data_IF_898848879521
#
_entry.id   IF_898848879521
#
_cell.length_a   1.000
_cell.length_b   1.000
_cell.length_c   1.000
_cell.angle_alpha   90.00
_cell.angle_beta   90.00
_cell.angle_gamma   90.00
#
_symmetry.space_group_name_H-M   'P 1'
#
loop_
_entity.id
_entity.type
_entity.pdbx_description
1 polymer ?
#
# COMPACT_ATOMS: atom_id res chain seq x y z
N UNK A 1 6.48 -23.89 16.81
CA UNK A 1 5.83 -23.62 15.94
C UNK A 1 5.17 -21.97 15.72
N UNK A 2 5.95 -21.47 16.32
CA UNK A 2 5.81 -19.79 16.41
C UNK A 2 5.74 -18.93 15.65
N UNK A 3 6.64 -18.94 14.35
CA UNK A 3 7.18 -18.38 13.53
C UNK A 3 6.22 -18.71 12.26
N UNK A 4 5.32 -19.41 11.70
CA UNK A 4 4.28 -19.60 10.76
C UNK A 4 3.46 -18.97 10.89
N UNK A 5 2.85 -18.68 11.71
CA UNK A 5 1.61 -17.59 12.25
C UNK A 5 1.60 -16.51 12.36
N UNK A 6 2.92 -15.90 12.21
CA UNK A 6 3.40 -14.27 12.69
C UNK A 6 3.82 -13.84 11.42
N UNK A 7 4.57 -14.93 10.68
CA UNK A 7 4.52 -14.53 9.18
C UNK A 7 3.22 -14.33 8.10
N UNK A 8 2.54 -15.41 8.32
CA UNK A 8 1.10 -15.16 7.52
C UNK A 8 0.43 -14.19 7.91
N UNK A 9 0.36 -13.90 8.82
CA UNK A 9 -0.40 -12.50 10.00
C UNK A 9 0.20 -11.15 8.87
N UNK A 10 1.66 -11.06 9.18
CA UNK A 10 2.37 -9.77 8.55
C UNK A 10 2.30 -9.65 6.92
N UNK A 11 2.35 -11.15 5.99
CA UNK A 11 1.90 -11.11 4.93
C UNK A 11 0.19 -10.75 4.43
N UNK A 12 -0.45 -10.94 5.23
CA UNK A 12 -2.13 -10.41 5.04
C UNK A 12 -1.88 -8.92 5.06
N UNK A 13 -1.24 -8.27 6.47
CA UNK A 13 -1.20 -7.12 6.23
C UNK A 13 -0.53 -6.41 5.00
N UNK A 14 0.77 -6.65 4.78
CA UNK A 14 1.54 -6.10 3.39
C UNK A 14 0.25 -5.87 1.93
N UNK A 15 -0.47 -7.01 1.96
CA UNK A 15 -1.16 -7.05 0.97
C UNK A 15 -2.58 -5.96 0.96
N UNK A 16 -3.20 -6.41 2.69
CA UNK A 16 -4.70 -5.35 2.30
C UNK A 16 -4.21 -4.31 2.31
N UNK A 17 -2.50 -3.37 2.95
CA UNK A 17 -2.33 -2.22 2.80
C UNK A 17 -2.04 -1.67 1.31
N UNK A 18 -1.10 -2.99 0.51
CA UNK A 18 -1.34 -2.72 -0.74
C UNK A 18 -2.33 -2.03 -1.59
N UNK A 19 -3.54 -3.11 -1.24
CA UNK A 19 -4.74 -2.59 -1.80
C UNK A 19 -5.50 -1.23 -1.45
N UNK A 20 -5.44 -1.01 -0.16
CA UNK A 20 -6.14 0.12 0.12
C UNK A 20 -5.52 1.48 -0.29
N UNK A 21 -3.53 1.25 -0.39
CA UNK A 21 -3.01 2.43 -1.08
C UNK A 21 -3.28 2.13 -2.41
N UNK A 22 -3.46 1.33 -3.09
CA UNK A 22 -3.79 1.47 -4.94
C UNK A 22 -5.22 1.68 -4.74
N UNK A 23 -5.75 1.68 -4.56
CA UNK A 23 -7.92 1.85 -4.33
C UNK A 23 -7.88 3.74 -4.01
N UNK A 24 -7.21 4.08 -3.21
CA UNK A 24 -7.14 5.62 -3.05
C UNK A 24 -6.47 6.13 -4.18
N UNK A 25 -5.37 5.50 -4.50
CA UNK A 25 -5.06 6.06 -6.04
C UNK A 25 -6.00 6.57 -7.22
N UNK A 26 -6.66 5.63 -7.18
CA UNK A 26 -7.85 5.18 -8.07
C UNK A 26 -8.47 6.09 -7.92
N UNK A 27 -9.21 6.38 -6.86
CA UNK A 27 -10.47 7.32 -6.24
C UNK A 27 -10.06 8.44 -6.24
N UNK A 28 -8.46 9.10 -6.12
CA UNK A 28 -7.90 10.04 -6.63
C UNK A 28 -8.29 10.34 -8.15
N UNK A 29 -7.93 9.73 -9.29
CA UNK A 29 -8.06 9.72 -10.42
C UNK A 29 -9.55 9.54 -10.81
N UNK A 30 -10.28 9.01 -10.35
CA UNK A 30 -11.77 8.84 -11.09
C UNK A 30 -12.19 10.37 -10.04
N UNK A 31 -12.12 10.81 -9.38
CA UNK A 31 -12.85 12.22 -8.34
C UNK A 31 -12.74 13.10 -9.02
N UNK A 32 -13.71 14.03 -9.42
CA UNK A 32 -13.64 15.52 -10.12
C UNK A 32 -14.52 16.21 -9.27
N UNK A 33 -14.34 15.74 -7.41
CA UNK A 33 -14.82 16.74 -6.38
C UNK A 33 -13.45 17.58 -5.81
N UNK A 34 -13.09 18.25 -6.52
CA UNK A 34 -11.97 19.25 -5.19
C UNK A 34 -12.33 19.28 -3.99
N UNK A 35 -13.01 19.37 -3.44
CA UNK A 35 -12.95 19.29 -1.66
C UNK A 35 -13.07 17.72 -0.98
N UNK A 36 -13.37 16.43 -2.41
CA UNK A 36 -13.15 15.28 -2.07
C UNK A 36 -11.45 15.22 -1.64
N UNK A 37 -11.16 16.04 -3.06
CA UNK A 37 -9.57 15.50 -3.48
C UNK A 37 -8.42 15.61 -1.96
N UNK A 38 -8.72 16.76 -1.49
CA UNK A 38 -7.74 17.46 -0.45
C UNK A 38 -7.55 15.90 0.40
N UNK A 39 -8.80 15.54 0.75
CA UNK A 39 -9.00 14.47 2.15
C UNK A 39 -8.31 12.72 1.32
N UNK A 40 -8.70 13.18 -0.25
CA UNK A 40 -8.25 11.47 -0.32
C UNK A 40 -6.78 11.65 -0.77
N UNK A 41 -6.32 13.18 -1.23
CA UNK A 41 -4.70 13.03 -1.01
C UNK A 41 -3.88 13.09 0.19
N UNK A 42 -4.92 13.39 1.08
CA UNK A 42 -4.49 13.07 2.95
C UNK A 42 -4.05 11.54 2.85
N UNK A 43 -5.16 10.73 2.64
CA UNK A 43 -5.36 9.59 3.28
C UNK A 43 -4.17 8.68 2.53
N UNK A 44 -4.52 9.28 1.37
CA UNK A 44 -3.12 8.49 0.45
C UNK A 44 -1.86 8.70 1.19
N UNK A 45 -1.37 9.70 1.71
CA UNK A 45 -0.23 9.91 2.05
C UNK A 45 -0.13 8.80 3.27
N UNK A 46 -0.97 9.02 4.33
CA UNK A 46 -0.62 8.27 5.23
C UNK A 46 -1.19 6.71 5.12
N UNK A 47 -1.62 5.72 3.36
CA UNK A 47 -1.45 4.70 3.05
C UNK A 47 -0.27 4.50 2.62
N UNK A 48 0.59 5.40 2.30
CA UNK A 48 1.84 5.19 1.38
C UNK A 48 2.54 4.82 2.64
N UNK A 49 3.03 5.76 4.06
CA UNK A 49 3.62 5.61 4.61
C UNK A 49 3.48 4.31 5.31
N UNK A 50 2.23 3.90 5.95
CA UNK A 50 2.02 2.42 6.11
C UNK A 50 2.45 1.53 5.09
N UNK A 51 1.79 1.42 3.69
CA UNK A 51 2.76 0.19 2.88
C UNK A 51 4.10 0.40 3.37
N UNK A 52 5.06 1.36 3.01
CA UNK A 52 6.58 1.53 3.32
C UNK A 52 6.87 0.99 4.32
N UNK A 53 6.27 1.29 5.38
CA UNK A 53 6.63 0.51 6.94
C UNK A 53 6.90 -1.00 6.39
N UNK A 54 5.07 -1.78 6.30
CA UNK A 54 5.15 -2.79 6.14
C UNK A 54 6.24 -3.34 5.07
N UNK A 55 6.84 -2.76 4.60
CA UNK A 55 7.84 -3.38 3.26
C UNK A 55 9.13 -3.28 4.35
N UNK A 56 9.31 -2.56 4.86
CA UNK A 56 10.81 -2.28 5.59
C UNK A 56 10.68 -3.83 6.50
N UNK A 57 9.87 -3.53 7.57
CA UNK A 57 9.22 -5.12 8.45
C UNK A 57 9.65 -6.26 7.97
N UNK A 58 9.01 -6.41 6.63
CA UNK A 58 9.10 -7.61 5.83
C UNK A 58 10.83 -7.49 4.89
N UNK A 59 11.27 -6.31 4.86
CA UNK A 59 12.69 -6.61 4.55
C UNK A 59 12.63 -6.67 3.12
N UNK A 60 11.23 -6.24 2.31
CA UNK A 60 11.38 -6.00 1.21
C UNK A 60 12.42 -4.49 0.34
N UNK A 61 13.17 -4.51 -0.26
CA UNK A 61 13.72 -3.31 -0.78
C UNK A 61 13.16 -2.60 -1.85
N UNK A 62 12.80 -1.27 -1.41
CA UNK A 62 12.55 -0.33 -2.41
C UNK A 62 13.74 0.80 -2.69
N UNK A 63 13.18 1.39 -4.14
CA UNK A 63 14.62 2.31 -4.90
C UNK A 63 14.02 4.16 -4.13
N UNK A 64 12.69 3.94 -4.27
CA UNK A 64 12.37 5.23 -4.18
C UNK A 64 10.90 5.59 -3.87
N UNK A 65 10.45 6.25 -3.90
CA UNK A 65 8.74 6.28 -3.66
C UNK A 65 7.71 5.93 -5.10
N UNK A 66 8.36 5.71 -6.24
CA UNK A 66 7.45 5.27 -7.31
C UNK A 66 7.80 3.96 -7.87
N UNK A 67 9.34 3.66 -7.30
CA UNK A 67 9.16 1.80 -6.97
C UNK A 67 8.47 1.44 -5.80
N UNK A 68 8.19 1.88 -4.90
CA UNK A 68 7.04 1.57 -3.79
C UNK A 68 5.75 1.16 -4.51
N UNK A 69 5.37 2.21 -4.82
CA UNK A 69 3.82 2.63 -5.42
C UNK A 69 3.91 1.17 -6.36
N UNK A 70 4.60 1.30 -7.60
CA UNK A 70 4.92 0.07 -8.33
C UNK A 70 4.93 -1.40 -7.86
N UNK A 71 5.29 -1.83 -6.52
CA UNK A 71 5.52 -2.94 -5.84
C UNK A 71 3.88 -3.09 -5.25
N UNK A 72 3.12 -2.07 -4.70
CA UNK A 72 2.01 -2.05 -4.03
C UNK A 72 0.80 -2.92 -5.64
N UNK A 73 1.17 -1.75 -6.44
CA UNK A 73 0.24 -2.27 -7.34
C UNK A 73 0.54 -3.88 -7.76
N UNK A 74 1.52 -4.05 -7.80
CA UNK A 74 1.99 -5.47 -8.15
C UNK A 74 1.15 -6.74 -7.33
N UNK A 75 1.36 -6.19 -6.24
CA UNK A 75 0.86 -7.03 -4.47
C UNK A 75 -0.56 -6.74 -5.06
N UNK A 76 -1.12 -5.92 -5.57
CA UNK A 76 -2.87 -5.28 -4.92
C UNK A 76 -3.62 -6.11 -6.38
N UNK A 77 -2.77 -6.78 -7.74
CA UNK A 77 -2.86 -7.39 -8.77
C UNK A 77 -2.83 -8.60 -9.09
N UNK A 78 -2.20 -9.54 -7.50
CA UNK A 78 -1.88 -10.52 -7.41
C UNK A 78 -0.48 -11.33 -8.78
N UNK A 79 -0.16 -10.00 -8.96
CA UNK A 79 0.88 -10.45 -10.17
C UNK A 79 2.25 -11.15 -9.47
N UNK A 80 1.76 -11.89 -9.03
CA UNK A 80 3.45 -12.33 -8.27
C UNK A 80 3.81 -13.73 -8.77
#
# INVERSE_FOLDING_TARGET
MRNVRVRNFMKINLYQAAKDYVNIIEEIEKTKDSNKLQSLEEMRVEFHWKFMDLLKEQGIAYKDRDHATRIAIRIAKEEL
#
